data_IF_839915004617
#
_entry.id   IF_839915004617
#
_cell.length_a   1.000
_cell.length_b   1.000
_cell.length_c   1.000
_cell.angle_alpha   90.00
_cell.angle_beta   90.00
_cell.angle_gamma   90.00
#
_symmetry.space_group_name_H-M   'P 1'
#
loop_
_entity.id
_entity.type
_entity.pdbx_description
1 polymer ?
#
# COMPACT_ATOMS: atom_id res chain seq x y z
N UNK A 1 -4.27 -22.83 -6.72
CA UNK A 1 -4.31 -23.54 -7.61
C UNK A 1 -6.09 -23.79 -7.82
N UNK A 2 -6.82 -24.14 -7.01
CA UNK A 2 -8.74 -24.11 -7.28
C UNK A 2 -9.20 -23.03 -7.43
N UNK A 3 -8.58 -22.15 -7.32
CA UNK A 3 -9.73 -20.57 -7.28
C UNK A 3 -9.24 -20.27 -8.93
N UNK A 4 -7.86 -20.80 -9.42
CA UNK A 4 -7.29 -20.58 -10.80
C UNK A 4 -8.47 -21.62 -12.06
N UNK A 5 -8.48 -22.17 -11.34
CA UNK A 5 -9.11 -23.53 -12.27
C UNK A 5 -10.68 -23.21 -12.30
N UNK A 6 -11.40 -22.55 -11.21
CA UNK A 6 -12.56 -21.90 -11.42
C UNK A 6 -12.66 -20.58 -11.84
N UNK A 7 -11.56 -19.43 -11.83
CA UNK A 7 -11.52 -18.59 -12.80
C UNK A 7 -12.26 -19.06 -13.76
N UNK A 8 -11.09 -19.84 -14.72
CA UNK A 8 -10.46 -20.51 -15.62
C UNK A 8 -11.99 -21.08 -16.40
N UNK A 9 -12.71 -22.39 -15.65
CA UNK A 9 -14.02 -22.76 -16.38
C UNK A 9 -15.19 -21.92 -16.14
N UNK A 10 -15.36 -20.86 -15.15
CA UNK A 10 -16.33 -19.79 -15.38
C UNK A 10 -16.22 -19.05 -16.19
N UNK A 11 -14.52 -18.23 -16.72
CA UNK A 11 -14.60 -17.20 -17.79
C UNK A 11 -15.07 -18.09 -19.36
N UNK A 12 -14.54 -19.35 -19.34
CA UNK A 12 -14.79 -20.43 -20.47
C UNK A 12 -16.71 -20.37 -20.80
N UNK A 13 -16.95 -20.44 -19.76
CA UNK A 13 -18.24 -20.74 -19.23
C UNK A 13 -19.38 -19.48 -20.02
N UNK A 14 -18.89 -18.41 -19.49
CA UNK A 14 -19.13 -16.59 -19.50
C UNK A 14 -19.14 -16.95 -21.34
N UNK A 15 -17.55 -16.62 -21.61
CA UNK A 15 -17.64 -16.66 -23.35
C UNK A 15 -18.61 -17.48 -24.01
N UNK A 16 -19.25 -18.47 -23.84
CA UNK A 16 -19.92 -19.13 -24.71
C UNK A 16 -20.92 -18.63 -24.93
N UNK A 17 -21.23 -17.97 -24.10
CA UNK A 17 -22.53 -16.47 -24.81
C UNK A 17 -24.00 -17.69 -24.52
N UNK A 18 -24.01 -18.42 -23.53
CA UNK A 18 -25.44 -19.67 -23.44
C UNK A 18 -26.27 -18.46 -22.55
N UNK A 19 -26.99 -18.02 -23.45
CA UNK A 19 -27.92 -16.75 -22.96
C UNK A 19 -29.73 -17.43 -22.36
N UNK A 20 -29.95 -18.99 -23.34
CA UNK A 20 -31.08 -19.17 -23.35
C UNK A 20 -31.55 -20.13 -22.08
N UNK A 21 -32.51 -20.13 -21.69
CA UNK A 21 -33.33 -21.21 -21.14
C UNK A 21 -32.80 -21.30 -19.34
N UNK A 22 -32.87 -22.26 -18.92
CA UNK A 22 -32.02 -22.88 -17.65
C UNK A 22 -30.81 -22.14 -17.47
N UNK A 23 -29.39 -21.90 -18.09
CA UNK A 23 -28.41 -20.90 -18.64
C UNK A 23 -28.29 -20.16 -18.00
N UNK A 24 -29.78 -18.91 -18.75
CA UNK A 24 -29.59 -17.68 -18.64
C UNK A 24 -29.78 -17.15 -17.35
N UNK A 25 -30.59 -18.43 -16.57
CA UNK A 25 -30.98 -17.75 -14.86
C UNK A 25 -29.61 -17.94 -14.16
N UNK A 26 -28.46 -19.34 -14.42
CA UNK A 26 -27.25 -19.10 -13.64
C UNK A 26 -26.22 -18.21 -13.73
N UNK A 27 -26.80 -17.56 -15.52
CA UNK A 27 -25.37 -16.86 -16.17
C UNK A 27 -24.94 -15.55 -14.57
N UNK A 28 -26.70 -14.81 -14.53
CA UNK A 28 -26.37 -14.05 -13.21
C UNK A 28 -25.69 -14.19 -12.32
N UNK A 29 -25.34 -15.33 -11.66
CA UNK A 29 -24.53 -16.20 -10.68
C UNK A 29 -23.16 -16.31 -11.11
N UNK A 30 -22.76 -16.79 -12.20
CA UNK A 30 -21.64 -16.86 -13.06
C UNK A 30 -20.70 -15.89 -13.04
N UNK A 31 -21.68 -14.78 -13.40
CA UNK A 31 -21.08 -13.49 -13.40
C UNK A 31 -20.30 -13.05 -11.98
N UNK A 32 -21.37 -13.17 -11.31
CA UNK A 32 -20.86 -12.75 -10.16
C UNK A 32 -20.07 -13.36 -9.34
N UNK A 33 -20.09 -14.18 -9.23
CA UNK A 33 -18.60 -15.29 -9.16
C UNK A 33 -17.30 -14.70 -9.57
N UNK A 34 -17.83 -15.30 -11.09
CA UNK A 34 -16.19 -15.26 -11.85
C UNK A 34 -15.75 -13.16 -11.29
N UNK A 35 -16.68 -12.23 -11.27
CA UNK A 35 -16.12 -11.18 -10.87
C UNK A 35 -15.48 -10.87 -9.31
N UNK A 36 -15.82 -11.67 -8.48
CA UNK A 36 -15.36 -12.06 -7.42
C UNK A 36 -14.49 -12.50 -6.99
N UNK A 37 -14.50 -13.94 -7.66
CA UNK A 37 -12.90 -14.61 -7.94
C UNK A 37 -11.56 -13.98 -8.70
N UNK A 38 -11.90 -13.31 -9.79
CA UNK A 38 -10.83 -12.36 -10.17
C UNK A 38 -10.68 -11.59 -9.13
N UNK A 39 -11.36 -10.87 -8.54
CA UNK A 39 -11.02 -9.40 -7.86
C UNK A 39 -9.88 -10.39 -6.46
N UNK A 40 -9.98 -11.01 -5.91
CA UNK A 40 -9.86 -11.75 -4.64
C UNK A 40 -8.39 -12.54 -4.76
N UNK A 41 -8.40 -12.89 -6.39
CA UNK A 41 -7.23 -13.87 -6.52
C UNK A 41 -6.06 -13.01 -6.37
N UNK A 42 -5.45 -12.14 -7.26
CA UNK A 42 -4.65 -11.64 -6.75
C UNK A 42 -4.19 -10.92 -5.13
N UNK A 43 -5.23 -10.40 -4.06
CA UNK A 43 -4.64 -10.87 -2.99
C UNK A 43 -4.08 -12.23 -2.12
N UNK A 44 -5.06 -13.12 -2.53
CA UNK A 44 -4.56 -14.59 -1.95
C UNK A 44 -3.47 -14.98 -2.04
N UNK A 45 -2.82 -14.90 -3.58
CA UNK A 45 -2.07 -14.83 -4.84
C UNK A 45 -0.68 -14.25 -3.47
N UNK A 46 -0.76 -12.61 -3.50
CA UNK A 46 0.21 -11.84 -2.51
C UNK A 46 0.73 -12.83 -1.17
N UNK A 47 -0.91 -13.27 -0.43
CA UNK A 47 -0.56 -14.23 1.08
C UNK A 47 0.14 -15.32 1.02
N UNK A 48 -0.41 -15.76 -0.49
CA UNK A 48 0.38 -16.82 -0.69
C UNK A 48 2.12 -17.13 -0.48
N UNK A 49 2.24 -15.75 -1.87
CA UNK A 49 3.55 -15.86 -2.13
C UNK A 49 4.55 -15.40 -0.47
N UNK A 50 4.00 -14.60 0.27
CA UNK A 50 5.01 -14.07 1.08
C UNK A 50 4.35 -15.32 2.30
N UNK A 51 3.59 -16.14 2.60
CA UNK A 51 3.69 -16.85 3.17
C UNK A 51 4.64 -18.33 2.80
N UNK A 52 4.63 -18.23 1.86
CA UNK A 52 5.75 -19.03 0.75
C UNK A 52 6.81 -18.73 1.39
N UNK A 53 7.46 -17.76 1.26
CA UNK A 53 9.04 -16.97 1.30
C UNK A 53 9.08 -17.03 2.69
N UNK A 54 8.36 -17.01 3.72
CA UNK A 54 8.23 -17.28 5.40
C UNK A 54 8.67 -18.34 5.24
N UNK A 55 8.20 -19.43 4.78
CA UNK A 55 7.79 -20.50 5.33
C UNK A 55 9.10 -21.55 4.43
N UNK A 56 9.45 -21.17 3.70
CA UNK A 56 10.81 -21.61 3.05
C UNK A 56 12.00 -21.44 3.42
N UNK A 57 12.23 -20.03 4.43
CA UNK A 57 13.43 -19.63 5.06
C UNK A 57 13.35 -20.06 6.78
N UNK A 58 11.82 -20.59 7.04
CA UNK A 58 11.86 -20.89 8.15
C UNK A 58 11.37 -19.66 9.45
N UNK A 59 11.29 -18.59 8.65
CA UNK A 59 11.51 -17.19 9.52
C UNK A 59 10.57 -17.34 10.83
N UNK A 60 10.10 -15.71 10.94
CA UNK A 60 8.65 -15.39 11.87
C UNK A 60 8.22 -16.94 12.97
N UNK A 61 9.37 -17.41 13.78
CA UNK A 61 8.85 -18.22 15.07
C UNK A 61 9.38 -17.64 16.01
N UNK A 62 8.50 -18.43 16.99
CA UNK A 62 8.74 -17.99 18.24
C UNK A 62 8.92 -16.49 18.52
N UNK A 63 9.65 -15.53 19.30
CA UNK A 63 9.94 -14.50 19.63
C UNK A 63 9.56 -13.14 18.55
N UNK A 64 10.11 -13.69 17.24
CA UNK A 64 10.29 -12.79 15.98
C UNK A 64 9.00 -12.47 15.72
N UNK A 65 7.64 -13.53 15.82
CA UNK A 65 6.53 -13.17 15.74
C UNK A 65 5.79 -12.12 15.58
N UNK A 66 6.15 -11.09 16.29
CA UNK A 66 5.70 -9.70 16.34
C UNK A 66 6.14 -9.22 15.38
N UNK A 67 7.94 -8.80 15.69
CA UNK A 67 8.59 -7.90 14.17
C UNK A 67 8.38 -8.81 12.99
N UNK A 68 8.02 -9.86 12.56
CA UNK A 68 7.60 -10.24 11.65
C UNK A 68 5.95 -9.74 10.96
N UNK A 69 5.22 -9.71 11.72
CA UNK A 69 3.82 -9.60 11.63
C UNK A 69 3.79 -7.67 11.70
N UNK A 70 4.72 -6.89 12.54
CA UNK A 70 4.71 -5.59 11.99
C UNK A 70 5.18 -5.41 10.29
N UNK A 71 6.66 -5.97 10.02
CA UNK A 71 7.22 -5.92 8.75
C UNK A 71 6.27 -6.66 8.16
N UNK A 72 5.42 -7.48 7.68
CA UNK A 72 5.10 -7.96 6.26
C UNK A 72 3.42 -7.40 6.72
N UNK A 73 3.02 -6.83 7.62
CA UNK A 73 1.87 -6.28 7.28
C UNK A 73 1.73 -4.87 7.09
N UNK A 74 2.95 -4.16 7.15
CA UNK A 74 2.77 -2.22 7.32
C UNK A 74 3.66 -2.79 5.55
N UNK A 75 4.31 -2.91 5.62
CA UNK A 75 5.25 -3.64 3.96
C UNK A 75 4.43 -3.71 2.81
N UNK A 76 3.45 -4.92 3.30
CA UNK A 76 1.97 -5.61 2.37
C UNK A 76 1.25 -4.45 2.20
N UNK A 77 1.01 -3.58 3.39
CA UNK A 77 -0.04 -2.19 3.49
C UNK A 77 -0.04 -1.18 2.55
N UNK A 78 1.95 -0.73 2.42
CA UNK A 78 2.45 0.37 1.32
C UNK A 78 2.58 -0.13 0.15
N UNK A 79 2.69 -1.27 -0.21
CA UNK A 79 2.98 -2.19 -1.50
C UNK A 79 0.97 -1.95 -2.02
N UNK A 80 0.02 -2.41 -1.14
CA UNK A 80 -1.15 -1.66 -1.60
C UNK A 80 -2.32 -0.55 -1.62
N UNK A 81 -1.10 0.11 -0.87
CA UNK A 81 -1.44 1.78 -1.05
C UNK A 81 -0.82 2.45 -2.75
N UNK A 82 0.28 1.68 -3.08
CA UNK A 82 0.72 1.81 -4.08
C UNK A 82 0.18 1.38 -5.30
N UNK A 83 -0.63 0.21 -5.16
CA UNK A 83 -1.35 -0.23 -6.21
C UNK A 83 -2.85 0.60 -6.66
N UNK A 84 -3.45 0.79 -5.39
CA UNK A 84 -4.49 1.66 -5.27
C UNK A 84 -4.67 2.77 -5.79
N UNK A 85 -3.21 3.77 -5.39
CA UNK A 85 -3.15 5.04 -6.18
C UNK A 85 -2.91 4.79 -7.65
N UNK A 86 -2.02 4.09 -7.91
CA UNK A 86 -1.99 3.49 -9.14
C UNK A 86 -2.85 3.15 -9.69
N UNK A 87 -3.86 2.69 -9.43
CA UNK A 87 -5.48 2.09 -10.28
C UNK A 87 -6.04 3.44 -10.49
N UNK A 88 -6.18 4.11 -9.22
CA UNK A 88 -6.71 5.65 -9.32
C UNK A 88 -5.94 6.58 -10.01
N UNK A 89 -5.06 6.85 -10.13
CA UNK A 89 -4.28 6.99 -10.95
C UNK A 89 -4.64 7.08 -12.84
N UNK A 90 -4.77 5.35 -13.19
CA UNK A 90 -4.24 5.36 -14.33
C UNK A 90 -6.33 4.93 -14.78
N UNK A 91 -7.24 4.45 -13.77
CA UNK A 91 -8.48 4.33 -14.31
C UNK A 91 -9.49 4.73 -12.95
N UNK A 92 -9.32 5.12 -12.13
CA UNK A 92 -10.32 5.90 -11.12
C UNK A 92 -11.21 6.81 -10.99
N UNK A 93 -10.63 7.21 -12.29
CA UNK A 93 -11.19 8.97 -11.93
C UNK A 93 -12.66 9.15 -12.20
N UNK A 94 -13.25 8.16 -12.97
CA UNK A 94 -14.96 8.15 -12.80
C UNK A 94 -15.54 7.68 -11.38
N UNK A 95 -15.15 6.45 -11.21
CA UNK A 95 -15.21 6.28 -9.79
C UNK A 95 -14.93 7.06 -8.70
N UNK A 96 -13.96 8.15 -8.62
CA UNK A 96 -14.15 9.24 -7.28
C UNK A 96 -15.06 9.92 -7.92
N UNK A 97 -15.32 10.38 -8.83
CA UNK A 97 -16.02 11.61 -9.37
C UNK A 97 -17.73 11.05 -8.60
N UNK A 98 -17.68 9.39 -8.81
CA UNK A 98 -19.57 9.31 -8.51
C UNK A 98 -19.49 9.35 -7.05
N UNK A 99 -17.97 9.20 -6.52
CA UNK A 99 -18.80 8.93 -4.96
C UNK A 99 -18.86 10.21 -4.11
N UNK A 100 -18.66 11.48 -4.48
CA UNK A 100 -18.69 12.69 -4.53
C UNK A 100 -17.47 13.40 -3.39
N UNK A 101 -16.39 12.49 -3.64
CA UNK A 101 -15.42 12.97 -2.00
C UNK A 101 -14.01 12.91 -3.22
N UNK A 102 -13.14 13.48 -2.55
CA UNK A 102 -11.61 13.42 -3.12
C UNK A 102 -10.86 12.32 -2.66
N UNK A 103 -9.78 11.75 -3.15
CA UNK A 103 -9.38 10.63 -3.17
C UNK A 103 -8.57 10.87 -1.47
N UNK A 104 -8.08 12.20 -1.00
CA UNK A 104 -7.82 12.10 0.13
C UNK A 104 -8.45 11.79 1.01
N UNK A 105 -9.92 11.95 1.19
CA UNK A 105 -10.78 11.97 1.84
C UNK A 105 -10.83 10.45 2.27
N UNK A 106 -10.70 9.60 1.47
CA UNK A 106 -10.39 8.24 1.77
C UNK A 106 -9.42 7.95 2.48
N UNK A 107 -8.22 8.53 1.68
CA UNK A 107 -7.08 8.30 2.35
C UNK A 107 -6.85 8.66 3.58
N UNK A 108 -7.66 9.70 3.99
CA UNK A 108 -7.28 10.38 5.24
C UNK A 108 -8.01 9.35 6.66
N UNK A 109 -8.98 8.94 5.55
CA UNK A 109 -10.04 8.01 6.70
C UNK A 109 -9.54 6.33 6.97
N UNK A 110 -8.65 5.83 5.90
CA UNK A 110 -7.99 4.75 6.35
C UNK A 110 -6.60 4.89 7.43
N UNK A 111 -5.88 6.18 7.45
CA UNK A 111 -4.96 6.79 8.27
C UNK A 111 -5.57 6.75 9.53
N UNK A 112 -6.97 7.44 9.56
CA UNK A 112 -7.78 7.61 10.90
C UNK A 112 -7.95 6.21 11.57
N UNK A 113 -8.39 5.39 10.38
CA UNK A 113 -8.97 3.69 11.28
C UNK A 113 -7.94 3.30 11.43
N UNK A 114 -6.22 3.35 10.68
CA UNK A 114 -5.53 2.93 11.38
C UNK A 114 -4.80 3.22 12.58
N UNK A 115 -4.17 4.74 12.67
CA UNK A 115 -3.69 4.80 13.52
C UNK A 115 -4.81 5.03 14.56
N UNK A 116 -6.05 5.03 14.90
CA UNK A 116 -6.73 4.59 15.80
C UNK A 116 -6.25 3.23 16.22
N UNK A 117 -6.68 2.30 15.74
CA UNK A 117 -6.62 0.85 16.11
C UNK A 117 -5.11 0.87 16.59
N UNK A 118 -4.06 1.41 16.00
CA UNK A 118 -2.51 1.33 16.31
C UNK A 118 -1.97 2.01 18.15
N UNK A 119 -2.72 3.33 17.70
CA UNK A 119 -2.66 4.11 19.39
C UNK A 119 -3.47 3.11 20.58
N UNK A 120 -4.27 1.66 20.38
CA UNK A 120 -4.90 1.10 21.36
C UNK A 120 -4.36 -0.32 21.49
N UNK A 121 -3.99 -0.83 20.51
CA UNK A 121 -3.55 -2.22 20.39
C UNK A 121 -1.77 -2.31 20.20
N UNK A 122 -1.27 -1.16 20.36
CA UNK A 122 0.68 -1.33 20.08
C UNK A 122 1.00 -2.01 21.48
N UNK A 123 0.75 -1.06 22.70
CA UNK A 123 0.84 -1.73 23.81
C UNK A 123 0.58 -2.28 24.31
N UNK A 124 0.62 -3.64 25.02
CA UNK A 124 0.30 -4.65 25.84
C UNK A 124 -0.06 -4.51 27.02
N UNK A 125 -1.35 -4.22 27.35
CA UNK A 125 -2.34 -3.66 28.66
C UNK A 125 -1.73 -4.38 29.32
N UNK A 126 -1.19 -4.13 30.99
CA UNK A 126 -0.58 -5.00 31.63
C UNK A 126 0.71 -4.92 31.73
N UNK A 127 1.96 -4.95 30.81
CA UNK A 127 3.18 -4.74 30.63
C UNK A 127 3.70 -3.26 31.27
N UNK A 128 5.22 -3.13 31.40
CA UNK A 128 5.93 -2.23 31.30
C UNK A 128 5.77 -1.49 29.92
N UNK A 129 6.00 -0.19 29.90
CA UNK A 129 6.09 0.63 28.52
C UNK A 129 7.61 0.38 27.67
N UNK A 130 7.53 0.15 26.68
CA UNK A 130 9.02 -0.01 25.92
C UNK A 130 9.01 0.77 25.38
N UNK A 131 10.88 1.61 25.11
CA UNK A 131 10.64 2.93 24.11
C UNK A 131 10.11 2.63 22.65
N UNK A 132 9.74 1.52 22.04
CA UNK A 132 9.63 1.18 20.71
C UNK A 132 7.78 1.07 20.85
N UNK A 133 7.38 1.04 22.16
CA UNK A 133 5.60 1.16 22.34
C UNK A 133 5.55 2.66 22.30
N UNK A 134 6.06 3.77 22.74
CA UNK A 134 6.05 5.10 23.12
C UNK A 134 6.07 5.60 21.61
N UNK A 135 7.24 5.11 20.72
CA UNK A 135 7.25 5.72 19.62
C UNK A 135 6.06 5.22 18.42
N UNK A 136 5.86 3.75 18.59
CA UNK A 136 4.50 3.38 17.61
C UNK A 136 3.54 3.97 17.96
N UNK A 137 3.10 4.08 19.42
CA UNK A 137 2.06 4.73 19.64
C UNK A 137 1.40 6.17 19.47
N UNK A 138 2.75 6.88 19.74
CA UNK A 138 2.32 8.08 19.35
C UNK A 138 2.51 8.29 17.77
N UNK A 139 2.79 7.50 17.28
CA UNK A 139 2.88 7.72 15.58
C UNK A 139 1.50 7.22 15.35
N UNK A 140 0.87 5.96 16.37
CA UNK A 140 -0.44 6.37 15.69
C UNK A 140 -1.38 6.87 16.31
N UNK A 141 -1.09 7.80 16.98
CA UNK A 141 -2.08 9.53 17.76
C UNK A 141 -1.95 10.16 16.83
N UNK A 142 -0.37 10.91 15.69
CA UNK A 142 -0.15 11.64 15.24
C UNK A 142 -1.33 11.42 13.51
N UNK A 143 -1.26 10.09 13.34
CA UNK A 143 -1.74 9.10 11.90
C UNK A 143 -3.63 9.37 12.13
N UNK A 144 -3.93 9.55 13.17
CA UNK A 144 -5.96 9.16 13.28
C UNK A 144 -5.90 10.90 13.92
N UNK A 145 -5.23 11.97 14.89
CA UNK A 145 -5.68 13.32 15.02
C UNK A 145 -5.36 13.54 13.09
N UNK A 146 -4.11 13.37 12.62
CA UNK A 146 -4.19 14.10 11.08
C UNK A 146 -5.29 13.74 10.17
N UNK A 147 -5.69 12.34 9.94
CA UNK A 147 -6.71 11.73 9.00
C UNK A 147 -8.21 12.48 9.32
N UNK A 148 -8.53 12.76 10.57
CA UNK A 148 -9.71 13.56 11.38
C UNK A 148 -9.69 14.90 10.77
N UNK A 149 -8.56 15.28 10.96
CA UNK A 149 -7.94 16.82 10.09
C UNK A 149 -8.07 16.69 7.99
N UNK A 150 -7.62 15.71 8.17
CA UNK A 150 -7.79 15.73 6.20
C UNK A 150 -8.94 15.13 6.05
N UNK A 151 -9.70 14.40 6.79
CA UNK A 151 -11.10 14.33 6.26
C UNK A 151 -11.91 15.66 6.14
N UNK A 152 -11.59 16.39 6.95
CA UNK A 152 -12.33 17.71 7.34
C UNK A 152 -12.19 18.59 6.47
N UNK A 153 -10.63 18.59 5.88
CA UNK A 153 -10.06 19.12 4.86
C UNK A 153 -10.30 18.92 3.49
N UNK A 154 -11.01 18.02 2.90
CA UNK A 154 -11.05 16.86 2.03
C UNK A 154 -12.88 17.84 1.48
N UNK A 155 -13.29 19.14 1.98
CA UNK A 155 -14.39 19.50 1.73
C UNK A 155 -14.49 20.94 1.18
N UNK A 156 -15.33 21.70 0.35
CA UNK A 156 -15.07 23.03 0.65
C UNK A 156 -16.27 23.42 1.47
N UNK A 157 -16.52 24.53 1.53
CA UNK A 157 -17.42 25.47 2.19
C UNK A 157 -18.98 25.02 1.58
N UNK A 158 -19.11 24.67 0.51
CA UNK A 158 -20.27 24.41 -0.46
C UNK A 158 -20.55 23.09 -0.43
N UNK A 159 -19.42 22.24 0.41
CA UNK A 159 -19.46 20.27 0.85
C UNK A 159 -19.26 20.23 -0.71
N UNK A 160 -18.53 20.46 -1.63
CA UNK A 160 -17.72 20.08 -3.08
C UNK A 160 -16.54 19.44 -2.55
N UNK A 161 -15.98 18.00 -2.71
CA UNK A 161 -15.00 17.62 -2.43
C UNK A 161 -13.21 18.89 -3.08
N UNK A 162 -12.60 18.50 -2.40
CA UNK A 162 -11.36 19.20 -2.41
C UNK A 162 -10.13 18.51 -1.91
N UNK A 163 -8.96 18.28 -2.74
CA UNK A 163 -7.82 18.03 -2.49
C UNK A 163 -7.18 18.89 -1.46
N UNK A 164 -6.29 17.60 -0.84
CA UNK A 164 -5.42 18.27 0.46
C UNK A 164 -4.50 17.94 0.64
N UNK A 165 -3.29 17.57 1.40
CA UNK A 165 -2.14 17.47 1.58
C UNK A 165 -1.61 16.92 2.61
N UNK A 166 -2.49 16.87 3.59
CA UNK A 166 -2.45 16.18 5.26
C UNK A 166 -1.99 14.75 5.04
N UNK A 167 -2.54 13.59 4.12
CA UNK A 167 -2.61 12.22 4.21
C UNK A 167 -1.02 12.28 3.84
N UNK A 168 -0.55 13.27 3.02
CA UNK A 168 0.65 13.17 2.73
C UNK A 168 1.75 14.06 3.79
N UNK A 169 1.38 14.72 4.16
CA UNK A 169 1.97 15.29 5.73
C UNK A 169 2.25 13.62 6.37
N UNK A 170 1.61 13.36 7.35
CA UNK A 170 1.30 12.13 8.00
C UNK A 170 2.41 11.14 6.97
N UNK A 171 2.61 10.72 5.91
CA UNK A 171 3.19 9.71 5.02
C UNK A 171 4.63 10.13 5.53
N UNK A 172 5.09 11.49 5.30
CA UNK A 172 6.73 12.38 5.64
C UNK A 172 7.03 12.17 6.75
N UNK A 173 5.98 12.75 7.73
CA UNK A 173 6.32 12.44 9.50
C UNK A 173 6.32 11.23 9.91
N UNK A 174 6.00 9.87 9.24
CA UNK A 174 6.42 8.47 9.64
C UNK A 174 7.45 8.17 8.73
N UNK A 175 7.66 8.87 7.77
CA UNK A 175 9.48 8.32 7.18
C UNK A 175 10.45 9.06 8.30
N UNK A 176 9.99 10.45 8.98
CA UNK A 176 10.88 11.04 9.40
C UNK A 176 11.23 10.40 10.87
N UNK A 177 10.14 9.52 11.31
CA UNK A 177 10.19 8.91 12.30
C UNK A 177 10.92 7.82 12.43
N UNK A 178 10.40 6.78 11.38
CA UNK A 178 11.22 5.69 10.93
C UNK A 178 12.46 5.57 10.51
N UNK A 179 13.03 7.03 10.36
CA UNK A 179 14.40 7.02 9.54
C UNK A 179 15.04 7.19 10.83
N UNK A 180 14.67 7.79 12.24
CA UNK A 180 15.46 7.97 13.45
C UNK A 180 14.91 6.73 14.10
N UNK A 181 14.83 5.52 13.67
CA UNK A 181 14.22 3.98 14.94
C UNK A 181 15.18 3.36 14.48
N UNK A 182 16.22 3.49 15.77
CA UNK A 182 17.28 2.74 16.37
C UNK A 182 16.73 1.28 16.15
N UNK A 183 17.95 0.55 15.69
CA UNK A 183 17.32 -0.77 15.80
C UNK A 183 18.43 -1.97 16.22
N UNK A 184 18.58 -2.81 16.84
CA UNK A 184 19.87 -3.31 17.90
C UNK A 184 21.02 -3.95 16.32
N UNK A 185 20.77 -4.42 15.17
CA UNK A 185 21.62 -4.53 14.33
C UNK A 185 22.17 -3.54 13.51
N UNK A 186 22.96 -2.93 13.72
CA UNK A 186 23.40 -1.28 12.66
C UNK A 186 23.07 -1.81 11.13
N UNK A 187 23.08 -3.38 10.12
CA UNK A 187 23.10 -3.32 9.32
C UNK A 187 20.86 -3.06 9.01
N UNK A 188 20.23 -3.49 10.10
CA UNK A 188 19.13 -3.03 10.10
C UNK A 188 18.56 -1.68 10.36
N UNK A 189 19.57 -0.55 11.14
CA UNK A 189 19.08 0.65 11.39
C UNK A 189 19.44 1.63 10.07
N UNK A 190 20.45 0.88 9.24
CA UNK A 190 20.93 1.74 7.71
C UNK A 190 19.45 1.38 6.87
N UNK A 191 19.23 0.10 6.91
CA UNK A 191 17.59 -0.34 6.18
C UNK A 191 16.62 0.94 6.52
N UNK A 192 16.29 0.65 7.86
CA UNK A 192 15.23 1.48 8.19
C UNK A 192 15.36 3.25 7.76
N UNK A 193 16.27 3.66 8.28
CA UNK A 193 16.93 4.70 7.84
C UNK A 193 16.58 5.02 6.30
N UNK A 194 17.01 3.95 5.52
CA UNK A 194 16.50 4.36 3.82
C UNK A 194 14.88 4.24 3.84
N UNK A 195 14.33 3.36 4.21
CA UNK A 195 12.88 3.27 4.33
C UNK A 195 12.59 4.45 4.61
N UNK A 196 12.82 4.73 5.94
CA UNK A 196 12.20 6.38 6.04
C UNK A 196 12.45 6.81 5.16
N UNK A 197 13.82 7.60 4.53
CA UNK A 197 14.27 8.10 3.43
C UNK A 197 12.93 8.22 2.40
N UNK A 198 12.71 7.19 2.27
CA UNK A 198 11.90 6.16 0.74
C UNK A 198 10.58 7.13 1.15
N UNK A 199 10.02 6.88 2.50
CA UNK A 199 8.61 7.39 2.84
C UNK A 199 8.74 8.96 2.98
N UNK A 200 9.82 9.67 3.59
CA UNK A 200 9.80 11.31 2.97
C UNK A 200 9.39 11.14 1.87
N UNK A 201 10.54 11.02 0.98
CA UNK A 201 10.19 11.30 -0.70
C UNK A 201 8.96 11.19 -1.26
N UNK A 202 8.28 10.04 -0.32
CA UNK A 202 7.20 9.80 -1.20
C UNK A 202 5.89 10.89 -0.91
N UNK A 203 5.95 11.02 0.71
CA UNK A 203 5.01 12.28 0.99
C UNK A 203 5.17 13.62 0.55
N UNK A 204 6.69 13.86 0.40
CA UNK A 204 7.16 14.93 -0.93
C UNK A 204 7.02 15.27 -2.13
N UNK A 205 6.92 13.97 -2.80
CA UNK A 205 6.33 13.76 -4.06
C UNK A 205 5.02 14.24 -4.01
N UNK A 206 3.99 13.35 -3.34
CA UNK A 206 2.73 14.36 -2.97
C UNK A 206 2.47 15.35 -2.80
N UNK A 207 2.76 15.97 -1.68
CA UNK A 207 2.26 17.13 -1.75
C UNK A 207 2.94 18.42 -2.86
N UNK A 208 4.00 17.68 -3.36
CA UNK A 208 4.83 18.56 -5.00
C UNK A 208 3.52 18.32 -6.22
N UNK A 209 3.17 16.72 -5.86
CA UNK A 209 2.00 16.94 -6.61
C UNK A 209 0.88 17.66 -6.74
N UNK A 210 0.30 17.14 -5.81
CA UNK A 210 -0.92 18.07 -5.61
C UNK A 210 -0.69 19.57 -5.64
N UNK A 211 0.31 20.36 -4.75
CA UNK A 211 0.64 21.62 -5.05
C UNK A 211 0.72 22.65 -6.09
N UNK A 212 1.56 22.03 -6.58
CA UNK A 212 2.66 22.47 -8.06
C UNK A 212 2.10 21.58 -9.33
N UNK A 213 1.92 20.16 -9.09
CA UNK A 213 1.53 19.60 -10.33
C UNK A 213 0.27 19.65 -11.18
N UNK A 214 -0.35 19.28 -10.20
CA UNK A 214 -2.45 19.62 -10.46
C UNK A 214 -2.61 20.95 -10.13
N UNK A 215 -2.27 21.60 -9.20
CA UNK A 215 -2.67 22.77 -8.41
C UNK A 215 -4.17 22.56 -7.56
N UNK A 216 -4.49 21.48 -6.56
CA UNK A 216 -5.56 21.16 -6.32
C UNK A 216 -6.58 20.28 -7.41
N UNK A 217 -6.29 20.41 -8.83
CA UNK A 217 -7.30 19.94 -9.59
C UNK A 217 -7.18 18.14 -9.59
N UNK A 218 -8.21 17.53 -9.76
CA UNK A 218 -8.08 16.18 -10.18
C UNK A 218 -7.56 15.50 -11.23
N UNK A 219 -7.38 15.97 -12.24
CA UNK A 219 -6.10 15.56 -13.56
C UNK A 219 -6.10 17.15 -14.01
N UNK A 220 -4.62 16.60 -15.09
CA UNK A 220 -4.32 17.51 -15.75
C UNK A 220 -4.97 17.49 -17.15
N UNK A 221 -4.95 15.63 -17.93
CA UNK A 221 -5.93 16.14 -19.06
C UNK A 221 -7.45 16.19 -18.95
N UNK A 222 -7.69 16.90 -19.73
CA UNK A 222 -9.40 16.83 -20.10
C UNK A 222 -10.54 15.73 -19.87
N UNK A 223 -9.74 14.68 -20.27
CA UNK A 223 -10.17 13.21 -20.05
C UNK A 223 -9.78 12.11 -19.18
N UNK A 224 -8.54 12.82 -18.57
CA UNK A 224 -8.24 12.00 -17.31
C UNK A 224 -7.00 11.32 -18.20
N UNK A 225 -7.00 10.94 -19.40
CA UNK A 225 -6.32 9.65 -19.59
C UNK A 225 -4.36 9.38 -19.53
N UNK A 226 -3.93 10.83 -19.50
CA UNK A 226 -2.52 11.12 -19.69
C UNK A 226 -2.25 11.53 -18.03
N UNK A 227 -1.98 11.03 -17.04
CA UNK A 227 -1.34 11.02 -16.19
C UNK A 227 0.49 11.63 -15.97
N UNK A 228 0.75 13.05 -15.58
CA UNK A 228 1.67 13.35 -15.80
C UNK A 228 3.18 12.39 -15.30
N UNK A 229 3.97 12.24 -15.64
CA UNK A 229 5.18 11.59 -15.25
C UNK A 229 5.59 11.48 -13.74
N UNK A 230 5.72 12.47 -13.13
CA UNK A 230 5.48 13.18 -11.97
C UNK A 230 4.43 12.46 -10.85
N UNK A 231 3.27 11.88 -11.40
CA UNK A 231 2.32 11.47 -10.84
C UNK A 231 2.15 9.95 -10.41
N UNK A 232 3.34 9.30 -11.15
CA UNK A 232 4.22 7.81 -10.96
C UNK A 232 5.02 7.66 -9.78
N UNK A 233 5.74 9.23 -9.48
CA UNK A 233 6.48 8.76 -8.73
C UNK A 233 6.33 8.40 -6.99
N UNK A 234 4.99 9.14 -6.10
CA UNK A 234 4.56 8.67 -5.16
C UNK A 234 3.83 7.33 -5.01
N UNK A 235 3.61 6.57 -6.04
CA UNK A 235 2.64 5.12 -6.13
C UNK A 235 4.50 4.36 -5.82
N UNK A 236 5.03 4.75 -6.73
CA UNK A 236 6.52 3.55 -6.73
C UNK A 236 7.12 3.73 -5.62
N UNK A 237 7.38 4.97 -5.00
CA UNK A 237 8.09 5.09 -4.11
C UNK A 237 7.19 4.30 -2.65
N UNK A 238 5.95 4.41 -2.26
CA UNK A 238 5.27 3.02 -2.01
C UNK A 238 5.38 1.83 -2.35
N UNK A 239 5.31 1.29 -3.29
CA UNK A 239 6.02 0.27 -3.78
C UNK A 239 7.71 0.12 -2.94
N UNK A 240 7.98 0.63 -3.15
CA UNK A 240 9.76 0.32 -3.10
C UNK A 240 10.04 1.02 -1.38
N UNK A 241 9.23 1.27 -0.49
CA UNK A 241 8.86 1.45 0.49
C UNK A 241 8.28 0.15 1.18
N UNK A 242 7.25 -0.65 0.97
CA UNK A 242 6.80 -1.55 1.49
C UNK A 242 7.51 -3.21 1.34
N UNK A 243 8.08 -2.99 -0.17
CA UNK A 243 9.46 -4.21 0.00
C UNK A 243 10.42 -3.56 0.80
N UNK A 244 11.07 -2.49 1.12
CA UNK A 244 12.25 -2.27 1.98
C UNK A 244 11.84 -2.66 3.28
N UNK A 245 10.31 -2.52 4.15
CA UNK A 245 9.70 -2.25 5.04
C UNK A 245 9.94 -3.76 5.68
N UNK A 246 9.06 -4.97 4.73
CA UNK A 246 8.88 -6.02 4.57
C UNK A 246 10.28 -7.28 4.44
N UNK A 247 11.36 -6.19 3.63
CA UNK A 247 12.53 -6.51 3.99
C UNK A 247 13.51 -6.65 4.99
N UNK A 248 13.36 -5.89 5.98
CA UNK A 248 13.49 -5.36 7.24
C UNK A 248 13.33 -6.82 8.26
N UNK A 249 13.29 -7.71 7.99
CA UNK A 249 13.10 -9.00 9.42
C UNK A 249 14.28 -9.22 10.28
N UNK A 250 14.23 -8.76 11.81
CA UNK A 250 15.28 -9.13 12.50
C UNK A 250 16.05 -10.60 11.75
N UNK A 251 15.49 -11.76 11.71
CA UNK A 251 16.20 -13.09 11.17
C UNK A 251 16.55 -12.87 9.59
N UNK A 252 16.04 -11.90 8.92
CA UNK A 252 16.39 -11.68 7.26
C UNK A 252 17.71 -10.49 7.56
N UNK A 253 17.61 -9.32 8.41
CA UNK A 253 19.18 -8.74 8.62
C UNK A 253 20.18 -9.76 9.10
N UNK A 254 20.13 -10.44 10.35
CA UNK A 254 20.97 -10.94 10.62
C UNK A 254 21.31 -11.97 9.65
N UNK A 255 20.77 -12.63 8.74
CA UNK A 255 21.07 -13.99 7.63
C UNK A 255 22.26 -12.90 6.92
N UNK A 256 21.55 -11.40 6.43
CA UNK A 256 22.72 -11.09 4.84
C UNK A 256 23.37 -10.41 6.03
N UNK A 257 23.22 -10.26 7.30
CA UNK A 257 24.98 -9.90 7.89
C UNK A 257 25.50 -11.03 7.79
N UNK A 258 25.40 -12.14 8.25
CA UNK A 258 26.27 -13.37 8.50
C UNK A 258 26.96 -13.68 7.21
N UNK A 259 25.98 -13.55 5.99
CA UNK A 259 26.80 -13.70 4.26
C UNK A 259 27.37 -12.26 4.34
N UNK A 260 27.48 -11.59 4.97
CA UNK A 260 28.51 -10.27 4.51
C UNK A 260 27.60 -9.18 3.26
N UNK A 261 26.86 -9.03 3.12
CA UNK A 261 26.24 -8.77 2.38
C UNK A 261 25.31 -6.71 2.68
N UNK A 262 25.90 -6.10 2.48
CA UNK A 262 26.10 -4.88 2.73
C UNK A 262 24.40 -4.30 2.30
N UNK A 263 24.00 -3.04 3.35
CA UNK A 263 22.99 -2.43 2.94
C UNK A 263 22.37 -1.90 1.49
N UNK A 264 23.40 -1.59 0.58
CA UNK A 264 23.18 -0.56 -0.15
C UNK A 264 23.32 -1.75 -1.69
N UNK A 265 23.77 -2.81 -1.26
CA UNK A 265 23.42 -3.48 -2.45
C UNK A 265 22.14 -4.61 -2.70
N UNK A 266 21.29 -4.78 -1.35
CA UNK A 266 20.45 -5.23 -0.62
C UNK A 266 19.05 -4.88 -0.91
N UNK A 267 18.98 -3.11 -0.80
CA UNK A 267 18.16 -2.08 -1.26
C UNK A 267 18.26 -1.84 -2.46
N UNK A 268 18.78 -2.01 -3.30
CA UNK A 268 19.17 -1.92 -4.64
C UNK A 268 17.95 -2.42 -5.45
N UNK A 269 18.94 -4.15 -4.75
CA UNK A 269 17.91 -5.50 -5.10
C UNK A 269 16.17 -4.79 -4.70
N UNK A 270 15.58 -4.83 -3.58
CA UNK A 270 14.40 -4.32 -3.06
C UNK A 270 13.85 -3.09 -4.36
N UNK A 271 14.51 -1.90 -4.54
CA UNK A 271 13.94 -0.87 -5.26
C UNK A 271 13.89 -1.43 -7.10
N UNK A 272 14.78 -2.62 -6.91
CA UNK A 272 14.38 -3.58 -8.85
C UNK A 272 12.74 -4.16 -8.65
N UNK A 273 13.04 -4.68 -7.28
CA UNK A 273 11.80 -5.74 -7.27
C UNK A 273 10.47 -4.26 -7.19
N UNK A 274 10.68 -3.53 -6.55
CA UNK A 274 9.31 -2.48 -6.44
C UNK A 274 9.19 -1.54 -7.99
N UNK A 275 10.16 -1.64 -8.75
CA UNK A 275 10.23 -1.44 -10.45
C UNK A 275 9.90 -2.56 -10.75
N UNK A 276 10.09 -3.68 -10.71
CA UNK A 276 9.04 -4.57 -12.09
C UNK A 276 7.54 -5.45 -11.42
N UNK A 277 7.30 -4.85 -10.08
CA UNK A 277 6.01 -5.17 -9.64
C UNK A 277 5.27 -3.92 -9.82
N UNK A 278 6.18 -2.79 -9.97
CA UNK A 278 5.01 -1.26 -10.40
C UNK A 278 4.78 -1.38 -12.04
N UNK A 279 5.91 -1.84 -12.72
CA UNK A 279 5.97 -2.30 -14.00
C UNK A 279 4.51 -3.46 -14.34
N UNK A 280 4.43 -4.56 -13.75
CA UNK A 280 3.31 -5.44 -13.90
C UNK A 280 2.24 -4.83 -13.65
N UNK A 281 1.97 -4.00 -12.62
CA UNK A 281 0.43 -3.13 -11.91
C UNK A 281 0.25 -2.18 -13.39
N UNK A 282 1.25 -1.62 -13.97
CA UNK A 282 1.06 -0.15 -14.98
C UNK A 282 0.55 -0.98 -16.36
N UNK A 283 1.10 -1.80 -16.88
CA UNK A 283 1.21 -2.60 -17.84
C UNK A 283 -0.60 -3.13 -18.42
N UNK A 284 -1.12 -3.64 -16.90
CA UNK A 284 -2.79 -3.75 -17.00
C UNK A 284 -3.66 -2.54 -17.72
N UNK A 285 -3.46 -1.68 -17.56
CA UNK A 285 -4.01 -0.39 -18.03
C UNK A 285 -3.25 0.22 -19.43
N UNK A 286 -3.37 -0.22 -20.29
CA UNK A 286 -2.71 0.08 -21.54
C UNK A 286 -3.15 1.74 -21.99
N UNK A 287 -2.84 2.51 -22.24
CA UNK A 287 -2.80 3.75 -22.51
C UNK A 287 -3.77 3.87 -23.21
N UNK A 288 -4.42 3.32 -24.21
CA UNK A 288 -5.04 3.40 -25.34
C UNK A 288 -6.25 2.44 -25.42
N UNK A 289 -7.57 2.78 -24.76
CA UNK A 289 -8.62 2.63 -24.75
C UNK A 289 -9.52 4.24 -24.50
#
# INVERSE_FOLDING_TARGET
>A
MLMLVVQVVLGVYLKLHIERGFHGRIRQYVVVTHGVVGKIMPLVSWIQMVFGGITALGFCRADHLGQCLAHFIMGSAFIAYGIILTILLLVGQFWLRSTGRSQEFFDSAVITAWGFVNTFTEHRWGSEWSHSDMQHTTMGIIWWCAGLLGMWLSRKRNGRPKRNIFPAVVILLTGYAMSSHAQHLMLSTMVHSVFGYTLMAAGAARIIEISFVLKDRSTLSPDGSDPNSFQYLTPYLLFASGFIFMGATEEQMQLLHDAGVGHVSYLLILYSLACLLFLCKSLQYPANQ
#
